data_IF_999004084743
#
_entry.id   IF_999004084743
#
_cell.length_a   1.000
_cell.length_b   1.000
_cell.length_c   1.000
_cell.angle_alpha   90.00
_cell.angle_beta   90.00
_cell.angle_gamma   90.00
#
_symmetry.space_group_name_H-M   'P 1'
#
loop_
_entity.id
_entity.type
_entity.pdbx_description
1 polymer ?
#
# COMPACT_ATOMS: atom_id res chain seq x y z
N UNK A 1 -4.50 -29.31 -86.56
CA UNK A 1 -4.94 -28.85 -85.81
C UNK A 1 -3.78 -28.69 -83.96
N UNK A 2 -3.85 -27.35 -83.70
CA UNK A 2 -3.13 -26.73 -82.98
C UNK A 2 -3.51 -26.90 -81.81
N UNK A 3 -2.91 -27.37 -80.38
CA UNK A 3 -3.14 -26.55 -79.18
C UNK A 3 -2.31 -25.62 -78.75
N UNK A 4 -3.35 -24.92 -78.26
CA UNK A 4 -2.03 -24.02 -77.29
C UNK A 4 -1.73 -24.34 -75.96
N UNK A 5 -0.52 -24.30 -75.20
CA UNK A 5 0.27 -24.35 -74.64
C UNK A 5 -0.11 -22.91 -73.62
N UNK A 6 -0.77 -23.17 -71.89
CA UNK A 6 -0.96 -22.07 -71.52
C UNK A 6 -0.19 -22.12 -70.77
N UNK A 7 1.00 -20.89 -71.06
CA UNK A 7 2.09 -20.76 -69.22
C UNK A 7 1.71 -20.09 -68.34
N UNK A 8 1.10 -20.71 -67.00
CA UNK A 8 1.08 -19.93 -65.87
C UNK A 8 2.20 -18.98 -65.59
N UNK A 9 1.70 -17.97 -65.72
CA UNK A 9 2.95 -17.08 -65.19
C UNK A 9 2.47 -16.64 -63.42
N UNK A 10 3.23 -17.59 -62.70
CA UNK A 10 3.20 -17.31 -61.39
C UNK A 10 3.62 -15.87 -60.88
N UNK A 11 2.76 -14.99 -60.34
CA UNK A 11 3.43 -13.76 -60.02
C UNK A 11 3.44 -13.81 -58.40
N UNK A 12 4.67 -14.19 -58.09
CA UNK A 12 5.03 -14.53 -56.58
C UNK A 12 5.12 -12.86 -56.04
N UNK A 13 3.73 -12.73 -55.53
CA UNK A 13 4.27 -10.77 -54.56
C UNK A 13 4.77 -11.60 -53.64
N UNK A 14 5.57 -11.08 -53.51
CA UNK A 14 6.65 -11.09 -52.07
C UNK A 14 6.47 -9.95 -51.26
N UNK A 15 5.36 -10.36 -50.03
CA UNK A 15 4.90 -9.19 -49.49
C UNK A 15 5.74 -9.69 -48.47
N UNK A 16 6.73 -8.34 -48.53
CA UNK A 16 7.50 -8.06 -47.32
C UNK A 16 7.02 -8.18 -46.12
N UNK A 17 6.62 -8.96 -45.11
CA UNK A 17 6.35 -8.64 -44.07
C UNK A 17 7.18 -7.94 -42.82
N UNK A 18 7.34 -6.57 -43.46
CA UNK A 18 7.74 -6.02 -41.58
C UNK A 18 7.27 -6.96 -41.10
N UNK A 19 7.99 -7.24 -40.11
CA UNK A 19 8.05 -7.53 -38.78
C UNK A 19 7.96 -6.22 -38.01
N UNK A 20 7.08 -6.32 -38.15
CA UNK A 20 6.92 -4.98 -36.55
C UNK A 20 7.43 -5.42 -35.52
N UNK A 21 8.35 -5.36 -35.26
CA UNK A 21 9.16 -6.13 -34.01
C UNK A 21 8.63 -5.06 -33.02
N UNK A 22 7.28 -6.00 -32.11
CA UNK A 22 6.81 -5.89 -30.97
C UNK A 22 8.25 -4.97 -30.35
N UNK A 23 8.05 -3.54 -29.77
CA UNK A 23 8.84 -2.90 -29.42
C UNK A 23 9.32 -3.36 -28.23
N UNK A 24 10.06 -3.88 -28.04
CA UNK A 24 10.86 -4.35 -26.83
C UNK A 24 11.40 -3.53 -26.35
N UNK A 25 10.43 -3.13 -24.80
CA UNK A 25 10.85 -1.86 -23.91
C UNK A 25 11.94 -1.42 -23.84
N UNK A 26 12.37 0.22 -23.82
CA UNK A 26 13.59 0.59 -24.56
C UNK A 26 13.97 0.95 -23.48
N UNK A 27 15.56 0.76 -23.41
CA UNK A 27 16.41 0.86 -21.88
C UNK A 27 16.76 2.03 -21.91
N UNK A 28 16.88 2.51 -20.35
CA UNK A 28 17.11 3.47 -20.05
C UNK A 28 18.54 4.68 -19.89
N UNK A 29 19.53 3.64 -20.04
CA UNK A 29 20.95 3.37 -20.66
C UNK A 29 20.98 3.90 -21.70
N UNK A 30 20.04 3.75 -22.90
CA UNK A 30 20.21 4.36 -24.22
C UNK A 30 19.99 5.91 -24.14
N UNK A 31 19.63 6.45 -22.63
CA UNK A 31 19.06 8.10 -22.60
C UNK A 31 20.70 8.46 -21.60
N UNK A 32 21.36 7.51 -20.90
CA UNK A 32 22.55 7.80 -20.29
C UNK A 32 22.19 7.56 -18.88
N UNK A 33 20.96 6.83 -18.45
CA UNK A 33 21.12 6.58 -16.98
C UNK A 33 22.14 5.45 -16.63
N UNK A 34 22.74 5.78 -15.65
CA UNK A 34 23.83 4.85 -15.62
C UNK A 34 24.26 5.09 -13.90
N UNK A 35 24.44 3.66 -13.45
CA UNK A 35 25.35 3.74 -12.50
C UNK A 35 26.46 4.59 -12.38
N UNK A 36 26.51 5.22 -11.27
CA UNK A 36 28.12 5.92 -11.01
C UNK A 36 27.94 7.60 -11.76
N UNK A 37 26.85 7.59 -12.77
CA UNK A 37 26.48 9.27 -12.55
C UNK A 37 26.18 9.86 -11.36
N UNK A 38 25.88 11.40 -11.51
CA UNK A 38 25.47 11.92 -9.91
C UNK A 38 23.85 11.50 -10.21
N UNK A 39 23.44 11.73 -9.10
CA UNK A 39 21.75 12.20 -9.08
C UNK A 39 21.30 13.05 -9.69
N UNK A 40 21.60 13.93 -10.10
CA UNK A 40 21.27 14.95 -10.74
C UNK A 40 21.23 15.04 -12.25
N UNK A 41 22.30 13.99 -12.99
CA UNK A 41 22.63 14.04 -14.25
C UNK A 41 21.53 12.45 -14.61
N UNK A 42 21.50 11.52 -13.82
CA UNK A 42 20.50 10.82 -14.06
C UNK A 42 19.10 10.98 -13.89
N UNK A 43 18.96 12.01 -13.19
CA UNK A 43 17.51 12.38 -13.16
C UNK A 43 17.06 13.29 -14.82
N UNK A 44 17.78 14.30 -15.24
CA UNK A 44 17.86 14.40 -15.79
C UNK A 44 18.18 13.65 -17.41
N UNK A 45 18.77 12.69 -17.47
CA UNK A 45 18.86 11.50 -18.05
C UNK A 45 17.53 11.11 -18.45
N UNK A 46 17.06 10.19 -17.02
CA UNK A 46 15.43 9.58 -16.98
C UNK A 46 14.32 10.82 -17.43
N UNK A 47 14.45 11.77 -17.21
CA UNK A 47 13.14 12.68 -17.70
C UNK A 47 13.00 12.71 -19.18
N UNK A 48 14.06 12.69 -19.47
CA UNK A 48 14.44 12.93 -21.18
C UNK A 48 14.12 11.41 -21.71
N UNK A 49 14.45 10.62 -20.99
CA UNK A 49 13.72 9.25 -21.73
C UNK A 49 12.28 9.07 -21.38
N UNK A 50 11.50 9.53 -20.36
CA UNK A 50 10.16 9.62 -20.14
C UNK A 50 9.81 10.62 -21.26
N UNK A 51 10.20 11.36 -21.50
CA UNK A 51 9.69 12.92 -22.56
C UNK A 51 9.37 11.94 -23.44
N UNK A 52 10.59 11.57 -24.39
CA UNK A 52 10.68 10.51 -25.43
C UNK A 52 9.75 9.43 -25.26
N UNK A 53 9.10 8.71 -24.58
CA UNK A 53 8.36 7.34 -24.50
C UNK A 53 6.78 7.96 -24.63
N UNK A 54 6.87 8.84 -23.75
CA UNK A 54 5.23 9.54 -23.75
C UNK A 54 4.81 10.27 -25.15
N UNK A 55 5.78 10.59 -26.15
CA UNK A 55 5.47 11.07 -27.53
C UNK A 55 4.73 9.84 -28.34
N UNK A 56 5.27 8.63 -27.70
CA UNK A 56 5.03 7.29 -28.78
C UNK A 56 4.60 6.16 -28.20
N UNK A 57 3.91 6.53 -26.41
CA UNK A 57 3.43 5.74 -25.73
C UNK A 57 4.07 4.43 -25.30
N UNK A 58 5.22 4.11 -24.94
CA UNK A 58 6.65 3.24 -24.83
C UNK A 58 6.83 3.01 -23.47
N UNK A 59 7.28 1.44 -23.37
CA UNK A 59 7.94 1.21 -22.01
C UNK A 59 9.02 1.30 -22.40
N UNK A 60 9.55 1.86 -20.88
CA UNK A 60 11.11 1.72 -20.39
C UNK A 60 11.45 0.85 -19.42
N UNK A 61 12.35 0.34 -20.23
CA UNK A 61 13.25 -0.74 -19.27
C UNK A 61 14.70 -0.60 -18.53
N UNK A 62 14.15 -0.71 -17.10
CA UNK A 62 15.18 -0.25 -16.02
C UNK A 62 16.11 -1.91 -15.76
N UNK A 63 16.92 -1.28 -16.06
CA UNK A 63 18.05 -2.51 -16.00
C UNK A 63 18.67 -3.16 -14.73
N UNK A 64 18.81 -4.03 -14.89
CA UNK A 64 19.05 -4.76 -13.65
C UNK A 64 20.90 -4.52 -13.72
N UNK A 65 21.66 -4.37 -12.04
CA UNK A 65 22.60 -3.98 -12.11
C UNK A 65 23.35 -4.18 -10.46
N UNK A 66 24.60 -4.76 -10.33
CA UNK A 66 25.31 -4.62 -9.26
C UNK A 66 25.36 -2.93 -8.18
N UNK A 67 25.21 -2.41 -9.59
CA UNK A 67 25.32 -1.08 -8.41
C UNK A 67 23.53 0.13 -8.49
N UNK A 68 22.71 0.64 -7.59
CA UNK A 68 21.82 1.09 -7.77
C UNK A 68 22.15 2.61 -8.36
N UNK A 69 21.09 2.59 -9.62
CA UNK A 69 21.20 4.08 -10.40
C UNK A 69 20.90 5.19 -9.05
N UNK A 70 21.88 5.79 -8.70
CA UNK A 70 21.61 7.48 -8.19
C UNK A 70 20.69 8.30 -8.91
N UNK A 71 19.75 8.68 -8.13
CA UNK A 71 18.82 9.53 -9.37
C UNK A 71 17.93 10.89 -8.17
N UNK A 72 18.38 11.92 -8.65
CA UNK A 72 17.33 13.23 -7.88
C UNK A 72 15.97 12.80 -7.85
N UNK A 73 15.07 13.48 -6.89
CA UNK A 73 13.74 13.60 -6.55
C UNK A 73 12.86 14.61 -8.16
N UNK A 74 11.83 14.63 -8.12
CA UNK A 74 11.16 15.86 -9.13
C UNK A 74 10.94 15.06 -10.08
N UNK A 75 11.02 13.94 -10.49
CA UNK A 75 10.48 12.81 -11.92
C UNK A 75 9.21 13.03 -12.44
N UNK A 76 8.87 13.15 -13.71
CA UNK A 76 7.38 12.98 -14.07
C UNK A 76 7.38 12.40 -14.69
N UNK A 77 6.78 10.77 -14.41
CA UNK A 77 6.03 9.95 -15.22
C UNK A 77 5.08 10.44 -16.34
N UNK A 78 5.24 10.82 -17.36
CA UNK A 78 4.51 11.73 -18.13
C UNK A 78 3.11 10.31 -18.72
N UNK A 79 2.07 10.54 -19.39
CA UNK A 79 0.95 9.92 -19.70
C UNK A 79 1.33 8.76 -20.52
N UNK A 80 0.78 7.58 -20.57
CA UNK A 80 1.10 6.63 -21.44
C UNK A 80 2.65 6.02 -21.05
N UNK A 81 3.11 6.14 -20.20
CA UNK A 81 4.64 5.79 -19.94
C UNK A 81 4.77 4.24 -18.98
N UNK A 82 5.48 3.63 -19.55
CA UNK A 82 5.61 2.54 -18.38
C UNK A 82 7.49 2.41 -18.00
N UNK A 83 7.38 1.97 -16.36
CA UNK A 83 8.62 2.19 -16.05
C UNK A 83 9.13 0.50 -15.62
N UNK A 84 9.62 -0.20 -16.02
CA UNK A 84 9.91 -2.22 -16.01
C UNK A 84 11.17 -2.15 -16.07
N UNK A 85 11.06 -2.66 -14.57
CA UNK A 85 12.21 -3.64 -14.17
C UNK A 85 12.21 -4.89 -13.93
N UNK A 86 13.06 -5.87 -13.15
CA UNK A 86 13.29 -7.14 -13.50
C UNK A 86 12.81 -8.00 -12.19
N UNK A 87 12.09 -7.04 -10.76
CA UNK A 87 11.26 -7.60 -9.83
C UNK A 87 10.11 -8.22 -9.98
N UNK A 88 9.78 -9.27 -9.16
CA UNK A 88 8.65 -9.67 -8.99
C UNK A 88 8.23 -9.43 -7.80
N UNK A 89 6.99 -9.94 -6.80
CA UNK A 89 6.60 -10.36 -5.68
C UNK A 89 7.49 -10.57 -4.78
N UNK A 90 8.44 -9.88 -4.51
CA UNK A 90 9.48 -10.15 -3.57
C UNK A 90 9.53 -8.99 -2.11
N UNK A 91 9.25 -10.00 -1.26
CA UNK A 91 8.87 -9.11 0.00
C UNK A 91 9.97 -8.64 0.83
N UNK A 92 10.87 -9.16 0.65
CA UNK A 92 12.21 -9.05 0.97
C UNK A 92 13.22 -8.20 -0.09
N UNK A 93 12.67 -8.24 -1.27
CA UNK A 93 13.77 -7.73 -2.13
C UNK A 93 15.07 -8.71 -2.60
N UNK A 94 15.72 -8.27 -3.55
CA UNK A 94 16.89 -8.94 -4.14
C UNK A 94 17.95 -7.81 -3.43
N UNK A 95 18.93 -8.66 -2.30
CA UNK A 95 19.86 -7.94 -2.63
C UNK A 95 21.39 -8.26 -2.29
N UNK A 96 22.39 -8.08 -2.99
CA UNK A 96 23.80 -8.39 -2.95
C UNK A 96 24.67 -9.02 -1.90
N UNK A 97 25.02 -10.00 -1.51
CA UNK A 97 25.47 -11.19 -0.70
C UNK A 97 26.34 -10.26 0.10
N UNK A 98 27.41 -9.24 -0.32
CA UNK A 98 28.34 -8.77 0.81
C UNK A 98 28.39 -7.50 0.34
N UNK A 99 27.87 -6.85 -0.55
CA UNK A 99 27.85 -5.21 -0.12
C UNK A 99 26.79 -4.63 0.84
N UNK A 100 25.40 -5.71 1.30
CA UNK A 100 24.19 -5.28 1.92
C UNK A 100 23.52 -4.02 1.17
N UNK A 101 24.00 -3.95 -0.11
CA UNK A 101 22.36 -3.28 -1.02
C UNK A 101 21.81 -4.06 -1.89
N UNK A 102 20.70 -2.87 -1.95
CA UNK A 102 19.82 -3.59 -3.33
C UNK A 102 20.44 -4.11 -4.89
N UNK A 103 20.30 -5.03 -5.92
CA UNK A 103 20.33 -5.51 -6.71
C UNK A 103 19.38 -5.50 -7.44
N UNK A 104 19.86 -5.06 -8.89
CA UNK A 104 18.78 -5.51 -10.21
C UNK A 104 17.99 -3.73 -10.43
N UNK A 105 17.10 -3.97 -10.48
CA UNK A 105 16.22 -2.72 -10.95
C UNK A 105 16.23 -1.54 -9.76
N UNK A 106 17.20 -0.56 -9.36
CA UNK A 106 16.74 0.14 -8.02
C UNK A 106 16.97 1.16 -8.12
N UNK A 107 16.68 2.03 -7.98
CA UNK A 107 17.03 3.72 -7.75
C UNK A 107 16.98 4.00 -6.40
N UNK A 108 18.39 4.29 -6.09
CA UNK A 108 19.20 5.16 -4.59
C UNK A 108 18.60 6.24 -4.65
N UNK A 109 17.88 7.15 -4.10
CA UNK A 109 17.07 8.18 -3.63
C UNK A 109 18.02 9.20 -2.20
N UNK A 110 18.78 10.02 -2.37
CA UNK A 110 19.28 10.60 -2.09
C UNK A 110 18.96 12.01 -1.30
N UNK A 111 17.67 12.69 -2.47
CA UNK A 111 16.92 13.92 -2.18
C UNK A 111 15.79 13.92 -1.38
N UNK A 112 16.06 15.05 -0.35
CA UNK A 112 15.15 14.86 0.68
C UNK A 112 14.34 16.36 0.71
N UNK A 113 14.33 16.96 -0.59
CA UNK A 113 13.05 17.85 -0.99
C UNK A 113 12.23 17.77 -2.01
N UNK A 114 12.52 16.93 -3.06
CA UNK A 114 11.40 16.35 -4.14
C UNK A 114 10.60 14.88 -3.83
N UNK A 115 9.50 14.68 -3.89
CA UNK A 115 9.06 13.40 -4.40
C UNK A 115 9.97 12.38 -5.54
N UNK A 116 10.18 11.32 -5.11
CA UNK A 116 10.83 10.93 -6.18
C UNK A 116 9.94 10.79 -7.95
N UNK A 117 8.46 10.16 -7.61
CA UNK A 117 8.17 10.62 -9.54
C UNK A 117 6.92 10.89 -8.78
N UNK A 118 6.40 11.43 -9.46
CA UNK A 118 5.33 11.95 -9.53
C UNK A 118 4.75 11.64 -11.06
N UNK A 119 3.20 10.55 -10.86
CA UNK A 119 2.59 10.11 -11.82
C UNK A 119 1.59 10.92 -12.65
N UNK A 120 1.50 10.55 -13.85
CA UNK A 120 0.02 11.05 -14.75
C UNK A 120 -0.39 10.01 -14.72
N UNK A 121 -1.83 10.12 -16.03
CA UNK A 121 -2.97 8.99 -16.61
C UNK A 121 -2.07 8.24 -17.29
N UNK A 122 -2.73 6.82 -17.43
CA UNK A 122 -2.33 5.63 -18.01
C UNK A 122 -0.77 5.28 -17.73
N UNK A 123 -0.24 5.09 -16.86
CA UNK A 123 1.55 5.16 -16.44
C UNK A 123 1.44 3.78 -15.44
N UNK A 124 2.78 3.13 -15.52
CA UNK A 124 2.94 2.11 -15.02
C UNK A 124 4.26 1.85 -14.45
N UNK A 125 4.51 1.66 -13.06
CA UNK A 125 5.60 1.29 -12.75
C UNK A 125 5.62 -0.21 -11.82
N UNK A 126 6.81 -0.97 -12.46
CA UNK A 126 6.62 -2.41 -12.76
C UNK A 126 8.02 -3.19 -11.80
N UNK A 127 8.22 -3.79 -11.28
CA UNK A 127 9.76 -4.35 -10.88
C UNK A 127 10.34 -3.60 -10.41
N UNK A 128 10.71 -2.37 -9.77
CA UNK A 128 11.81 -1.95 -9.44
C UNK A 128 11.52 -1.83 -7.52
N UNK A 129 12.60 -1.73 -7.20
CA UNK A 129 12.98 -1.45 -5.85
C UNK A 129 13.82 0.15 -5.78
N UNK A 130 13.45 0.53 -4.81
CA UNK A 130 13.19 1.79 -4.10
C UNK A 130 14.43 1.62 -2.68
N UNK A 131 15.21 2.71 -3.07
CA UNK A 131 16.35 2.92 -1.84
C UNK A 131 16.44 4.14 -1.35
N UNK A 132 16.91 4.22 0.44
CA UNK A 132 17.16 5.78 1.18
C UNK A 132 18.18 5.11 1.35
N UNK A 133 19.79 5.48 0.75
CA UNK A 133 20.96 4.72 1.33
C UNK A 133 21.18 5.31 3.14
N UNK A 134 20.83 6.66 3.12
CA UNK A 134 21.19 7.58 3.91
C UNK A 134 20.07 7.24 5.14
N UNK A 135 19.21 6.93 5.15
CA UNK A 135 17.82 6.53 6.32
C UNK A 135 18.47 6.00 6.91
N UNK A 136 18.33 6.63 8.51
CA UNK A 136 18.51 5.69 9.79
C UNK A 136 18.03 4.49 9.83
N UNK A 137 18.37 3.21 10.86
CA UNK A 137 17.92 2.15 11.17
C UNK A 137 18.45 1.81 12.62
N UNK A 138 18.21 2.92 13.02
CA UNK A 138 18.75 2.92 14.59
C UNK A 138 18.52 3.73 15.39
N UNK A 139 18.17 4.99 15.03
CA UNK A 139 18.02 6.28 15.90
C UNK A 139 17.15 7.20 15.07
N UNK A 140 16.03 6.62 16.19
CA UNK A 140 14.64 7.84 15.96
C UNK A 140 14.66 8.84 15.47
N UNK A 141 15.78 9.84 16.52
CA UNK A 141 15.81 11.41 16.09
C UNK A 141 16.81 11.45 15.04
N UNK A 142 17.47 10.62 13.99
CA UNK A 142 18.05 10.75 12.83
C UNK A 142 16.78 10.54 11.60
N UNK A 143 15.86 10.31 11.60
CA UNK A 143 14.79 9.87 10.91
C UNK A 143 14.58 11.20 9.68
N UNK A 144 15.51 11.08 8.44
CA UNK A 144 15.54 11.96 7.37
C UNK A 144 13.83 11.60 7.30
N UNK A 145 12.89 12.51 6.90
CA UNK A 145 11.72 13.10 6.26
C UNK A 145 11.63 13.08 4.82
N UNK A 146 11.76 12.03 4.10
CA UNK A 146 11.79 12.02 2.77
C UNK A 146 9.95 12.06 2.08
N UNK A 147 10.43 13.07 1.12
CA UNK A 147 8.71 13.37 0.76
C UNK A 147 8.28 11.94 0.18
N UNK A 148 7.15 11.45 -0.25
CA UNK A 148 6.50 10.36 -0.65
C UNK A 148 7.27 9.90 -2.16
N UNK A 149 7.76 8.93 -2.17
CA UNK A 149 8.45 8.01 -2.87
C UNK A 149 8.12 8.25 -4.36
N UNK A 150 6.46 7.56 -4.43
CA UNK A 150 5.75 8.34 -5.24
C UNK A 150 4.16 8.63 -5.10
N UNK A 151 3.67 9.99 -5.94
CA UNK A 151 2.58 10.68 -6.03
C UNK A 151 1.77 10.99 -7.22
N UNK A 152 0.57 11.41 -6.86
CA UNK A 152 0.14 12.17 -7.88
C UNK A 152 0.20 13.23 -8.40
N UNK A 153 0.20 13.53 -9.60
CA UNK A 153 0.39 14.94 -10.49
C UNK A 153 -0.57 15.80 -9.68
N UNK A 154 -0.13 17.18 -9.27
CA UNK A 154 -0.05 18.11 -8.76
C UNK A 154 -1.09 18.92 -9.95
N UNK A 155 -1.09 18.61 -11.11
CA UNK A 155 -0.90 19.97 -12.26
C UNK A 155 -2.31 18.62 -13.19
N UNK A 156 -2.27 17.29 -13.21
CA UNK A 156 -3.20 16.69 -14.19
C UNK A 156 -3.88 15.61 -13.30
N UNK A 157 -5.20 15.67 -13.77
CA UNK A 157 -5.31 14.21 -13.48
C UNK A 157 -4.77 13.49 -13.61
N UNK A 158 -4.76 11.71 -12.50
CA UNK A 158 -3.87 10.54 -12.69
C UNK A 158 -5.22 9.65 -12.73
N UNK A 159 -5.29 8.86 -14.36
CA UNK A 159 -6.05 8.22 -13.85
C UNK A 159 -5.49 6.94 -14.92
N UNK A 160 -6.05 6.06 -14.44
CA UNK A 160 -5.35 4.20 -14.93
C UNK A 160 -3.67 3.95 -14.78
N UNK A 161 -3.78 4.58 -13.20
CA UNK A 161 -2.19 4.40 -12.61
C UNK A 161 -1.92 2.76 -12.22
N UNK A 162 -0.96 2.04 -12.35
CA UNK A 162 -0.54 0.31 -12.43
C UNK A 162 0.46 0.20 -11.19
N UNK A 163 0.37 0.50 -10.02
CA UNK A 163 1.81 0.35 -9.68
C UNK A 163 1.93 -1.29 -8.93
N UNK A 164 3.20 -2.31 -9.32
CA UNK A 164 3.30 -3.46 -9.03
C UNK A 164 4.34 -4.28 -8.98
N UNK A 165 4.64 -5.00 -7.60
CA UNK A 165 6.14 -5.62 -7.53
C UNK A 165 7.44 -4.66 -7.02
N UNK A 166 6.81 -3.31 -6.70
CA UNK A 166 7.84 -2.48 -5.35
C UNK A 166 8.50 -3.04 -4.51
N UNK A 167 9.01 -2.54 -4.16
CA UNK A 167 10.07 -2.72 -2.63
C UNK A 167 10.57 -1.59 -2.20
N UNK A 168 10.43 -1.14 -1.41
CA UNK A 168 10.79 0.17 -0.53
C UNK A 168 12.04 0.07 0.87
N UNK A 169 13.13 0.40 0.41
CA UNK A 169 14.14 0.08 2.02
C UNK A 169 14.03 1.58 2.41
N UNK A 170 13.59 1.89 3.61
CA UNK A 170 14.12 3.17 4.42
C UNK A 170 13.70 4.39 4.21
N UNK A 171 12.34 4.27 3.20
CA UNK A 171 11.03 5.54 3.06
C UNK A 171 10.81 6.13 3.84
N UNK A 172 10.50 6.86 4.25
CA UNK A 172 9.07 7.88 4.84
C UNK A 172 7.95 7.98 4.75
N UNK A 173 7.65 8.28 3.43
CA UNK A 173 6.40 7.62 2.46
C UNK A 173 6.25 7.28 1.45
N UNK A 174 5.66 5.73 1.22
CA UNK A 174 5.98 5.11 -0.03
C UNK A 174 5.05 5.73 -0.93
N UNK A 175 3.73 5.81 -0.96
CA UNK A 175 2.92 6.17 -1.93
C UNK A 175 2.15 7.09 -1.01
N UNK A 176 1.50 8.67 -1.99
CA UNK A 176 0.69 9.75 -1.46
C UNK A 176 0.14 9.98 -2.76
N UNK A 177 -1.08 9.31 -2.51
CA UNK A 177 -2.30 9.56 -3.59
C UNK A 177 -2.98 10.83 -3.28
N UNK A 178 -2.87 11.38 -2.42
CA UNK A 178 -3.69 12.44 -1.67
C UNK A 178 -4.36 13.60 -2.45
N UNK A 179 -5.20 12.92 -3.61
CA UNK A 179 -5.48 14.06 -4.58
C UNK A 179 -6.42 15.56 -4.00
N UNK A 180 -6.18 15.95 -4.97
CA UNK A 180 -6.94 17.44 -4.68
C UNK A 180 -8.37 16.91 -5.55
N UNK A 181 -9.65 17.11 -4.72
CA UNK A 181 -10.83 16.99 -5.50
C UNK A 181 -11.08 17.30 -6.82
N UNK A 182 -10.49 18.35 -7.57
CA UNK A 182 -10.81 19.07 -8.88
C UNK A 182 -9.33 17.75 -10.06
N UNK A 183 -8.56 17.42 -9.10
CA UNK A 183 -7.62 16.44 -9.61
C UNK A 183 -8.22 15.19 -9.41
N UNK A 184 -8.90 14.58 -8.95
CA UNK A 184 -9.26 13.56 -8.05
C UNK A 184 -8.64 12.26 -9.16
N UNK A 185 -8.31 11.25 -8.87
CA UNK A 185 -7.36 10.25 -8.98
C UNK A 185 -9.09 9.40 -9.65
N UNK A 186 -8.75 7.89 -10.72
CA UNK A 186 -9.25 6.91 -11.02
C UNK A 186 -8.89 5.84 -11.55
N UNK A 187 -9.16 4.56 -11.45
CA UNK A 187 -8.45 3.47 -11.48
C UNK A 187 -7.63 3.41 -11.02
N UNK A 188 -6.88 3.58 -9.89
CA UNK A 188 -5.81 3.05 -9.20
C UNK A 188 -5.44 2.08 -8.67
N UNK A 189 -4.17 1.11 -8.95
CA UNK A 189 -4.00 -0.33 -8.41
C UNK A 189 -2.54 -0.20 -7.67
N UNK A 190 -2.94 -0.71 -7.18
CA UNK A 190 -1.24 -1.13 -5.95
C UNK A 190 -1.06 -2.58 -5.23
N UNK A 191 -0.38 -2.99 -6.15
CA UNK A 191 -0.32 -4.56 -6.40
C UNK A 191 0.93 -5.45 -6.23
N UNK A 192 1.05 -6.36 -4.77
CA UNK A 192 2.40 -6.84 -4.66
C UNK A 192 3.57 -5.79 -4.06
N UNK A 193 3.04 -4.71 -3.66
CA UNK A 193 4.08 -3.26 -2.64
C UNK A 193 4.64 -3.91 -1.46
N UNK A 194 5.79 -3.39 -0.97
CA UNK A 194 6.27 -3.96 0.37
C UNK A 194 7.46 -2.37 0.83
N UNK A 195 7.14 -2.86 1.74
CA UNK A 195 8.19 -1.87 2.73
C UNK A 195 7.59 -1.46 4.33
N UNK A 196 8.11 -0.74 4.68
CA UNK A 196 7.93 -0.18 6.25
C UNK A 196 8.20 1.17 6.09
N UNK A 197 7.47 2.33 5.88
CA UNK A 197 7.30 3.55 6.15
C UNK A 197 7.86 4.10 7.25
N UNK A 198 9.02 5.14 7.39
CA UNK A 198 8.90 5.86 8.90
C UNK A 198 8.30 6.83 9.50
N UNK A 199 6.87 7.12 8.77
CA UNK A 199 5.99 8.06 9.17
C UNK A 199 4.99 7.37 9.34
N UNK A 200 4.86 6.02 9.58
CA UNK A 200 3.65 5.06 9.59
C UNK A 200 2.98 4.86 8.37
N UNK A 201 3.07 5.40 7.46
CA UNK A 201 1.86 5.41 6.53
C UNK A 201 2.85 4.95 5.12
N UNK A 202 1.85 3.85 4.47
CA UNK A 202 2.45 2.94 3.20
C UNK A 202 2.29 3.42 2.24
N UNK A 203 0.23 3.70 2.52
CA UNK A 203 -0.74 4.23 1.44
C UNK A 203 -1.41 5.02 2.03
N UNK A 204 -1.50 6.29 1.36
CA UNK A 204 -2.45 7.61 1.86
C UNK A 204 -3.37 7.60 0.78
N UNK A 205 -4.61 7.88 0.86
CA UNK A 205 -5.40 7.99 -0.46
C UNK A 205 -6.39 8.79 -0.44
N UNK A 206 -6.52 10.00 -1.36
CA UNK A 206 -8.06 10.52 -1.04
C UNK A 206 -8.37 11.00 -1.94
N UNK A 207 -9.81 11.18 -2.40
CA UNK A 207 -10.62 11.47 -3.90
C UNK A 207 -10.27 10.76 -5.17
N UNK A 208 -10.05 9.09 -4.46
CA UNK A 208 -9.78 8.31 -5.64
C UNK A 208 -10.69 7.46 -5.77
N UNK A 209 -11.29 7.42 -7.51
CA UNK A 209 -12.87 6.81 -8.03
C UNK A 209 -12.81 6.00 -8.25
N UNK A 210 -13.79 5.22 -8.99
CA UNK A 210 -13.82 4.18 -10.10
C UNK A 210 -12.90 3.03 -9.80
N UNK A 211 -13.19 2.60 -8.55
CA UNK A 211 -13.01 1.61 -8.04
C UNK A 211 -11.49 0.94 -7.81
N UNK A 212 -10.57 1.69 -6.95
CA UNK A 212 -9.25 2.21 -6.47
C UNK A 212 -9.08 0.29 -6.09
N UNK A 213 -7.88 -0.10 -5.57
CA UNK A 213 -7.41 -1.48 -5.84
C UNK A 213 -6.27 -1.58 -5.02
N UNK A 214 -5.81 -1.63 -3.83
CA UNK A 214 -5.21 -2.34 -2.80
C UNK A 214 -4.58 -3.57 -2.75
N UNK A 215 -3.50 -4.45 -3.22
CA UNK A 215 -3.70 -6.15 -3.90
C UNK A 215 -2.20 -6.29 -2.76
N UNK A 216 -2.97 -7.45 -2.16
CA UNK A 216 -1.30 -8.05 -1.50
C UNK A 216 0.11 -6.91 -1.20
N UNK A 217 -0.19 -5.89 -0.21
CA UNK A 217 0.66 -5.33 -0.07
C UNK A 217 1.01 -5.46 1.29
N UNK A 218 1.93 -5.39 1.72
CA UNK A 218 2.96 -5.93 2.74
C UNK A 218 3.65 -5.15 3.54
N UNK A 219 3.56 -4.36 4.68
CA UNK A 219 4.57 -3.96 5.69
C UNK A 219 4.89 -3.93 6.62
N UNK A 220 6.60 -4.47 7.07
CA UNK A 220 7.30 -5.09 7.66
C UNK A 220 8.68 -4.72 8.29
N UNK A 221 8.97 -4.33 9.30
CA UNK A 221 10.01 -3.55 9.82
C UNK A 221 11.83 -4.38 9.29
N UNK A 222 11.01 -5.85 8.98
CA UNK A 222 11.86 -6.61 8.84
C UNK A 222 12.93 -6.64 7.41
N UNK A 223 12.07 -5.88 6.70
CA UNK A 223 12.64 -5.53 4.84
C UNK A 223 13.96 -5.14 5.01
N UNK A 224 13.84 -3.96 6.11
CA UNK A 224 15.59 -3.70 6.06
C UNK A 224 16.81 -4.69 6.32
N UNK A 225 16.41 -5.49 6.72
CA UNK A 225 16.84 -6.91 7.14
C UNK A 225 18.33 -7.20 6.31
N UNK A 226 18.00 -7.12 4.83
CA UNK A 226 18.48 -7.40 3.63
C UNK A 226 19.42 -6.59 3.10
N UNK A 227 19.56 -5.24 4.00
CA UNK A 227 19.94 -3.94 3.27
C UNK A 227 20.91 -3.25 3.45
N UNK A 228 20.90 -4.34 5.30
CA UNK A 228 22.06 -3.51 6.33
C UNK A 228 21.78 -3.98 7.39
N UNK A 229 20.96 -4.53 8.26
CA UNK A 229 20.44 -4.77 9.33
C UNK A 229 18.67 -4.62 9.39
N UNK A 230 18.46 -4.37 10.19
CA UNK A 230 16.82 -4.54 10.65
C UNK A 230 16.81 -3.38 11.46
N UNK A 231 15.34 -2.19 11.15
CA UNK A 231 15.18 -1.64 12.42
C UNK A 231 15.62 -1.78 13.56
N UNK A 232 15.94 -0.90 14.40
CA UNK A 232 16.03 -1.13 15.82
C UNK A 232 14.50 -0.55 16.11
N UNK A 233 14.03 -1.26 17.88
CA UNK A 233 13.10 -0.91 18.58
C UNK A 233 12.66 0.21 18.69
N UNK A 234 13.91 0.71 19.10
CA UNK A 234 13.59 2.47 19.42
C UNK A 234 12.92 3.08 17.87
N UNK A 235 13.48 2.67 16.65
CA UNK A 235 12.73 3.08 15.11
C UNK A 235 11.54 3.06 15.26
N UNK A 236 11.29 1.14 15.47
CA UNK A 236 9.67 1.06 15.61
C UNK A 236 9.07 1.89 16.47
N UNK A 237 9.42 1.87 17.79
CA UNK A 237 8.46 2.85 18.95
C UNK A 237 8.70 3.90 18.37
N UNK A 238 9.51 5.16 17.59
CA UNK A 238 9.09 6.12 17.38
C UNK A 238 8.12 5.97 16.29
N UNK A 239 7.90 5.23 15.43
CA UNK A 239 6.52 5.05 14.23
C UNK A 239 5.52 4.84 14.95
N UNK A 240 5.29 3.81 15.47
CA UNK A 240 4.26 3.51 16.10
C UNK A 240 4.04 4.85 16.84
N UNK A 241 5.06 5.40 18.04
CA UNK A 241 4.43 7.03 18.35
C UNK A 241 4.05 8.07 17.32
N UNK A 242 3.63 7.85 16.28
CA UNK A 242 3.29 8.91 15.36
C UNK A 242 1.62 8.71 15.23
N UNK A 243 1.40 7.53 16.11
CA UNK A 243 -0.32 7.08 15.51
C UNK A 243 -0.60 7.36 14.37
N UNK A 244 -0.20 6.90 13.39
CA UNK A 244 -0.70 7.09 11.67
C UNK A 244 -1.12 5.48 11.59
N UNK A 245 -1.75 5.17 10.40
CA UNK A 245 -2.53 4.12 10.17
C UNK A 245 -1.48 3.49 8.70
N UNK A 246 -0.96 2.36 8.58
CA UNK A 246 0.08 2.08 7.11
C UNK A 246 -1.00 1.69 5.77
N UNK A 247 -2.44 1.94 6.43
CA UNK A 247 -3.19 2.28 4.80
C UNK A 247 -4.24 3.32 5.47
N UNK A 248 -4.16 4.66 4.79
CA UNK A 248 -5.03 5.90 5.05
C UNK A 248 -5.76 5.60 3.66
N UNK A 249 -7.24 5.92 4.09
CA UNK A 249 -8.59 5.84 2.71
C UNK A 249 -9.34 6.90 3.03
N UNK A 250 -9.38 7.81 2.19
CA UNK A 250 -10.48 8.67 2.16
C UNK A 250 -10.90 9.17 1.03
N UNK A 251 -12.73 9.16 1.25
CA UNK A 251 -13.23 10.04 -0.09
C UNK A 251 -13.23 9.34 -1.42
N UNK A 252 -12.95 7.60 -1.28
CA UNK A 252 -13.15 6.95 -2.48
C UNK A 252 -14.17 5.89 -2.43
N UNK A 253 -14.56 5.69 -3.94
CA UNK A 253 -15.69 4.50 -4.41
C UNK A 253 -15.40 3.25 -4.48
N UNK A 254 -15.87 2.53 -3.44
CA UNK A 254 -16.02 1.16 -3.82
C UNK A 254 -14.53 0.33 -3.81
N UNK A 255 -13.48 0.79 -2.60
CA UNK A 255 -12.44 0.31 -2.41
C UNK A 255 -12.52 -0.86 -2.53
N UNK A 256 -11.61 -1.37 -3.32
CA UNK A 256 -11.29 -3.20 -3.08
C UNK A 256 -9.95 -3.68 -2.55
N UNK A 257 -10.00 -3.67 -1.27
CA UNK A 257 -8.27 -3.89 -0.02
C UNK A 257 -8.66 -5.46 -0.14
N UNK A 258 -7.18 -6.14 -1.03
CA UNK A 258 -7.44 -7.49 -0.44
C UNK A 258 -5.95 -8.25 -0.34
N UNK A 259 -5.60 -8.99 0.61
CA UNK A 259 -4.12 -9.67 1.22
C UNK A 259 -4.01 -8.53 1.79
N UNK A 260 -3.87 -7.49 3.07
CA UNK A 260 -3.23 -6.80 3.34
C UNK A 260 -1.91 -6.93 4.91
N UNK A 261 -1.05 -6.80 4.78
CA UNK A 261 -0.25 -7.05 6.15
C UNK A 261 0.18 -6.07 6.68
N UNK A 262 0.44 -6.01 7.84
CA UNK A 262 1.06 -4.88 8.58
C UNK A 262 2.14 -5.50 10.14
N UNK A 263 2.70 -5.10 10.36
CA UNK A 263 3.22 -5.61 11.33
C UNK A 263 4.67 -4.26 11.93
N UNK A 264 3.99 -4.35 13.26
CA UNK A 264 5.15 -3.21 13.79
C UNK A 264 4.85 -1.84 13.71
N UNK A 265 3.35 -1.17 13.09
CA UNK A 265 2.90 0.14 13.05
C UNK A 265 1.59 0.57 14.29
N UNK A 266 1.46 1.75 14.13
CA UNK A 266 0.02 2.04 14.89
C UNK A 266 -0.98 1.63 14.93
N UNK A 267 -1.53 2.04 13.53
CA UNK A 267 -2.98 1.42 13.18
C UNK A 267 -2.23 0.29 11.52
N UNK A 268 -3.20 -0.72 11.51
CA UNK A 268 -3.48 -1.43 10.28
C UNK A 268 -3.98 -0.39 9.01
N UNK A 269 -5.12 0.00 9.80
CA UNK A 269 -6.07 0.97 8.28
C UNK A 269 -7.23 1.43 8.51
N UNK A 270 -6.76 2.77 8.32
CA UNK A 270 -7.83 3.90 8.55
C UNK A 270 -8.80 4.18 7.42
N UNK A 271 -10.23 4.09 7.91
CA UNK A 271 -11.18 3.86 6.65
C UNK A 271 -12.13 5.83 6.69
N UNK A 272 -11.45 6.37 6.68
CA UNK A 272 -12.51 8.20 6.67
C UNK A 272 -13.09 8.71 5.44
N UNK A 273 -13.36 9.85 5.34
CA UNK A 273 -14.00 10.89 5.07
C UNK A 273 -15.31 9.91 4.46
N UNK A 274 -16.01 9.71 3.33
CA UNK A 274 -16.71 9.63 2.84
C UNK A 274 -16.76 8.34 1.90
N UNK A 275 -15.72 7.39 2.45
CA UNK A 275 -15.02 6.25 1.78
C UNK A 275 -15.71 4.77 1.97
N UNK A 276 -16.50 4.06 0.80
CA UNK A 276 -17.30 2.67 1.25
C UNK A 276 -16.25 1.29 0.37
N UNK A 277 -16.30 0.39 0.52
CA UNK A 277 -16.25 -0.19 -0.13
C UNK A 277 -15.83 -2.14 0.62
N UNK A 278 -14.73 -2.94 0.28
CA UNK A 278 -14.54 -3.89 0.53
C UNK A 278 -13.14 -3.95 1.15
N UNK A 279 -12.88 -5.42 2.68
CA UNK A 279 -11.67 -4.98 2.77
C UNK A 279 -11.96 -6.87 3.20
N UNK A 280 -10.84 -7.73 2.43
CA UNK A 280 -11.10 -8.46 2.87
C UNK A 280 -9.09 -9.37 2.99
N UNK A 281 -9.36 -10.86 3.41
CA UNK A 281 -8.06 -11.23 3.87
C UNK A 281 -6.87 -10.49 4.13
N UNK A 282 -7.05 -9.94 5.04
CA UNK A 282 -5.83 -8.96 5.79
C UNK A 282 -5.38 -9.68 7.22
N UNK A 283 -4.26 -9.67 7.47
CA UNK A 283 -3.63 -9.40 8.69
C UNK A 283 -3.14 -8.42 8.93
N UNK A 284 -3.41 -7.70 10.31
CA UNK A 284 -2.54 -6.45 11.51
C UNK A 284 -2.29 -6.92 12.41
N UNK A 285 -0.39 -7.48 12.02
CA UNK A 285 -0.08 -8.00 13.17
C UNK A 285 0.59 -6.93 13.99
N UNK A 286 0.88 -7.07 15.64
CA UNK A 286 1.19 -6.09 16.44
C UNK A 286 1.36 -4.58 16.30
N UNK A 287 -0.39 -4.75 16.05
CA UNK A 287 -0.95 -2.90 16.13
C UNK A 287 -1.46 -2.70 17.33
N UNK A 288 -1.79 -1.29 17.13
CA UNK A 288 -2.42 -0.89 18.38
C UNK A 288 -4.14 -1.01 17.69
N UNK A 289 -3.88 -0.13 16.97
CA UNK A 289 -5.69 -0.41 15.99
C UNK A 289 -5.22 -0.72 14.88
N UNK A 290 -6.20 -2.38 14.51
CA UNK A 290 -6.35 -2.91 13.28
C UNK A 290 -6.70 -2.08 12.38
N UNK A 291 -8.55 -1.71 12.95
CA UNK A 291 -8.84 -1.21 11.97
C UNK A 291 -9.88 0.09 13.09
N UNK A 292 -9.24 1.32 12.30
CA UNK A 292 -10.64 3.09 12.66
C UNK A 292 -11.50 3.18 11.40
N UNK A 293 -12.64 2.79 11.38
CA UNK A 293 -13.55 3.49 10.61
C UNK A 293 -14.12 4.85 10.86
N UNK A 294 -13.66 6.11 10.62
CA UNK A 294 -14.17 7.46 11.06
C UNK A 294 -14.87 7.81 9.77
N UNK A 295 -15.25 7.90 8.91
CA UNK A 295 -15.72 8.70 8.14
C UNK A 295 -17.12 8.11 7.80
N UNK A 296 -17.92 9.32 7.36
CA UNK A 296 -19.56 9.16 7.12
C UNK A 296 -19.91 8.71 6.36
N UNK A 297 -20.84 7.64 6.05
CA UNK A 297 -21.47 7.02 4.96
C UNK A 297 -22.72 7.34 5.08
N UNK A 298 -23.42 8.35 4.59
CA UNK A 298 -24.54 8.43 4.38
C UNK A 298 -25.00 7.47 2.81
N UNK A 299 -26.10 7.49 2.85
CA UNK A 299 -27.10 6.72 1.86
C UNK A 299 -26.23 5.56 0.95
N UNK A 300 -26.54 4.39 2.03
CA UNK A 300 -26.56 2.96 1.71
C UNK A 300 -24.85 2.27 1.36
N UNK A 301 -23.92 3.14 1.66
CA UNK A 301 -22.65 3.09 1.04
C UNK A 301 -22.11 2.48 2.60
N UNK A 302 -21.68 1.27 2.64
CA UNK A 302 -20.87 0.82 3.90
C UNK A 302 -19.45 -0.02 3.28
N UNK A 303 -18.91 -0.24 4.98
CA UNK A 303 -17.51 -1.12 4.60
C UNK A 303 -17.89 -2.42 4.83
N UNK A 304 -17.78 -3.47 4.00
CA UNK A 304 -17.67 -4.83 4.05
C UNK A 304 -16.14 -4.97 4.71
N UNK A 305 -16.00 -5.87 5.68
CA UNK A 305 -14.57 -6.73 5.71
C UNK A 305 -15.31 -7.43 6.61
N UNK A 306 -14.10 -8.86 6.24
CA UNK A 306 -14.38 -9.69 6.06
C UNK A 306 -12.75 -10.72 6.06
N UNK A 307 -12.80 -11.73 6.72
CA UNK A 307 -12.06 -12.70 6.83
C UNK A 307 -10.52 -12.48 6.93
N UNK A 308 -10.27 -11.74 8.09
CA UNK A 308 -9.19 -11.19 8.56
C UNK A 308 -8.35 -11.55 10.20
N UNK A 309 -7.67 -11.41 10.68
CA UNK A 309 -7.10 -11.25 11.56
C UNK A 309 -6.32 -9.76 12.68
N UNK A 310 -6.31 -9.55 13.13
CA UNK A 310 -5.83 -8.36 13.89
C UNK A 310 -5.02 -8.87 15.13
N UNK A 311 -3.88 -8.44 15.75
CA UNK A 311 -3.19 -8.85 16.64
C UNK A 311 -2.58 -7.79 17.24
N UNK A 312 -3.51 -6.97 17.99
CA UNK A 312 -3.42 -5.42 18.63
C UNK A 312 -2.63 -5.69 20.14
N UNK A 313 -1.66 -5.40 20.16
CA UNK A 313 -0.23 -5.55 20.33
C UNK A 313 0.65 -4.87 20.20
N UNK A 314 1.24 -3.79 20.51
CA UNK A 314 2.38 -2.73 20.18
C UNK A 314 3.45 -2.74 21.24
N UNK A 315 3.43 -3.28 22.69
CA UNK A 315 3.98 -2.71 23.69
C UNK A 315 4.01 -2.29 24.85
N UNK A 316 4.81 -1.84 25.31
CA UNK A 316 4.66 -0.91 26.71
C UNK A 316 4.37 0.51 26.55
N UNK A 317 3.96 1.43 25.32
CA UNK A 317 4.16 2.32 25.07
C UNK A 317 2.69 2.95 25.05
N UNK A 318 2.11 2.20 24.21
CA UNK A 318 0.42 2.57 23.60
C UNK A 318 -0.86 2.54 24.99
N UNK A 319 -1.13 3.62 25.06
CA UNK A 319 -1.94 3.73 26.46
C UNK A 319 -3.59 3.28 25.95
N UNK A 320 -3.81 3.00 24.69
CA UNK A 320 -5.02 2.76 24.03
C UNK A 320 -4.66 1.87 22.59
N UNK A 321 -4.99 0.75 23.02
CA UNK A 321 -5.20 -0.46 22.26
C UNK A 321 -6.41 -1.22 21.72
N UNK A 322 -6.99 -0.89 20.94
CA UNK A 322 -8.11 -1.78 20.37
C UNK A 322 -8.42 -2.00 19.33
N UNK A 323 -8.58 -3.44 18.45
CA UNK A 323 -8.37 -4.08 17.47
C UNK A 323 -9.52 -3.41 16.58
N UNK A 324 -10.66 -2.57 16.36
CA UNK A 324 -11.42 -2.73 15.96
C UNK A 324 -11.99 -1.12 16.83
N UNK A 325 -12.50 0.14 16.02
CA UNK A 325 -12.56 1.04 16.93
C UNK A 325 -13.68 1.43 15.38
N UNK A 326 -15.04 1.93 15.68
CA UNK A 326 -15.81 2.35 14.66
C UNK A 326 -16.60 3.56 15.36
N UNK A 327 -16.61 4.49 14.34
CA UNK A 327 -16.68 5.87 14.62
C UNK A 327 -17.47 6.45 13.36
N UNK A 328 -18.28 7.75 13.44
CA UNK A 328 -18.81 8.02 12.15
C UNK A 328 -20.08 7.54 11.80
N UNK A 329 -20.81 8.24 10.87
CA UNK A 329 -22.29 7.79 10.24
C UNK A 329 -21.83 6.55 9.38
N UNK A 330 -22.91 5.22 9.51
CA UNK A 330 -23.42 4.70 8.57
C UNK A 330 -23.40 3.06 9.17
N UNK A 331 -23.02 2.56 7.97
CA UNK A 331 -23.47 0.88 8.55
C UNK A 331 -21.86 0.30 8.12
N UNK A 332 -21.45 -0.44 8.73
CA UNK A 332 -20.01 -1.37 8.96
C UNK A 332 -20.35 -2.80 9.22
N UNK A 333 -20.09 -3.90 8.21
CA UNK A 333 -20.49 -5.17 8.41
C UNK A 333 -18.67 -5.94 8.68
N UNK A 334 -18.63 -6.74 9.69
CA UNK A 334 -17.74 -7.41 10.03
C UNK A 334 -18.19 -9.28 10.03
N UNK A 335 -17.06 -9.67 9.35
CA UNK A 335 -17.76 -10.92 8.87
C UNK A 335 -16.43 -11.93 9.24
N UNK A 336 -16.73 -13.11 9.89
CA UNK A 336 -15.27 -13.87 9.89
C UNK A 336 -13.77 -13.11 10.12
N UNK A 337 -14.14 -11.88 11.32
CA UNK A 337 -12.94 -11.45 11.73
C UNK A 337 -12.54 -11.77 13.09
N UNK A 338 -11.58 -11.93 13.11
CA UNK A 338 -10.90 -12.52 14.44
C UNK A 338 -9.87 -11.58 15.08
N UNK A 339 -9.49 -11.24 16.33
CA UNK A 339 -8.71 -10.53 17.18
C UNK A 339 -8.26 -11.40 18.54
N UNK A 340 -7.23 -11.21 18.45
CA UNK A 340 -6.75 -11.49 19.98
C UNK A 340 -5.19 -10.68 20.03
N UNK A 341 -4.90 -11.35 21.36
CA UNK A 341 -3.88 -10.88 21.55
C UNK A 341 -2.84 -12.01 22.39
N UNK A 342 -1.73 -11.39 21.93
CA UNK A 342 -0.69 -12.53 22.23
C UNK A 342 0.43 -12.92 21.39
N UNK A 343 1.64 -12.54 21.80
CA UNK A 343 3.13 -12.40 21.28
C UNK A 343 3.70 -13.17 21.26
N UNK A 344 4.30 -13.40 20.04
CA UNK A 344 5.37 -14.32 19.85
C UNK A 344 6.49 -13.33 19.43
N UNK A 345 6.93 -12.83 20.36
CA UNK A 345 8.47 -12.30 20.33
C UNK A 345 8.70 -10.86 20.80
N UNK A 346 10.18 -10.14 20.52
CA UNK A 346 10.47 -9.26 21.21
C UNK A 346 10.03 -7.89 21.02
N UNK A 347 9.09 -7.61 19.98
CA UNK A 347 8.25 -6.33 20.28
C UNK A 347 6.73 -6.47 20.74
N UNK A 348 6.44 -7.04 21.45
CA UNK A 348 4.84 -7.06 22.24
C UNK A 348 4.78 -8.31 23.22
N UNK A 349 5.34 -7.08 24.30
CA UNK A 349 4.15 -7.48 25.71
C UNK A 349 3.01 -6.45 25.87
N UNK A 350 1.95 -6.88 26.05
CA UNK A 350 0.57 -6.24 26.71
C UNK A 350 0.69 -6.41 28.22
N UNK A 351 0.71 -5.33 28.29
CA UNK A 351 0.72 -4.64 29.83
C UNK A 351 0.04 -5.71 30.45
N UNK A 352 -0.28 -6.20 31.40
CA UNK A 352 -0.83 -6.83 32.02
C UNK A 352 -2.56 -6.25 32.67
N UNK A 353 -2.15 -4.63 32.68
CA UNK A 353 -3.18 -3.57 33.11
C UNK A 353 -4.10 -3.43 31.72
N UNK A 354 -3.83 -3.95 30.53
CA UNK A 354 -4.31 -3.16 30.02
C UNK A 354 -5.52 -3.51 29.45
N UNK A 355 -6.43 -2.80 29.28
CA UNK A 355 -7.95 -3.79 29.42
C UNK A 355 -8.57 -3.21 27.69
N UNK A 356 -9.05 -4.01 26.65
CA UNK A 356 -9.08 -3.82 25.37
C UNK A 356 -10.32 -4.37 25.42
N UNK A 357 -10.84 -4.16 24.26
CA UNK A 357 -12.22 -4.84 23.92
C UNK A 357 -12.11 -4.81 22.16
N UNK A 358 -12.51 -6.24 21.97
CA UNK A 358 -12.80 -6.75 20.24
C UNK A 358 -13.25 -5.46 19.64
N UNK A 359 -14.22 -5.05 19.81
CA UNK A 359 -15.01 -3.34 19.36
C UNK A 359 -15.11 -2.52 20.59
N UNK A 360 -14.71 -1.43 19.55
CA UNK A 360 -15.03 0.03 20.49
C UNK A 360 -16.13 0.59 19.29
N UNK A 361 -17.12 1.31 19.74
CA UNK A 361 -18.11 2.14 19.05
C UNK A 361 -18.22 3.40 19.93
N UNK A 362 -17.67 4.28 19.03
CA UNK A 362 -17.90 5.35 19.95
C UNK A 362 -18.40 6.93 19.21
N UNK A 363 -18.30 7.65 19.37
CA UNK A 363 -18.68 8.99 18.52
C UNK A 363 -20.27 9.33 19.01
N UNK A 364 -20.61 10.52 18.19
CA UNK A 364 -21.95 10.95 18.46
C UNK A 364 -23.28 11.08 17.36
N UNK A 365 -22.29 10.41 15.99
CA UNK A 365 -23.36 9.90 15.02
C UNK A 365 -24.35 8.72 14.76
N UNK A 366 -25.31 8.88 13.99
CA UNK A 366 -26.55 7.74 13.84
C UNK A 366 -25.37 6.33 12.77
N UNK A 367 -25.46 5.06 13.73
CA UNK A 367 -24.07 4.17 12.76
C UNK A 367 -25.27 2.54 13.34
N UNK A 368 -24.52 1.86 12.35
CA UNK A 368 -24.86 0.47 12.73
C UNK A 368 -24.08 -0.34 12.14
N UNK A 369 -23.76 -1.66 12.98
CA UNK A 369 -22.74 -2.54 12.60
C UNK A 369 -23.39 -3.83 12.60
N UNK A 370 -22.84 -4.71 11.87
CA UNK A 370 -23.00 -6.39 11.58
C UNK A 370 -21.64 -7.13 12.10
N UNK A 371 -22.21 -8.01 13.55
CA UNK A 371 -20.87 -8.82 13.11
C UNK A 371 -21.10 -10.55 13.20
N UNK A 372 -20.68 -11.04 12.22
CA UNK A 372 -20.96 -12.28 11.83
C UNK A 372 -19.56 -13.18 12.27
N UNK A 373 -19.67 -14.43 13.07
CA UNK A 373 -18.68 -15.59 12.97
C UNK A 373 -17.76 -14.93 13.41
N UNK A 374 -17.25 -13.91 14.24
CA UNK A 374 -15.92 -13.52 14.69
C UNK A 374 -15.60 -14.25 16.29
N UNK A 375 -14.26 -14.67 16.04
CA UNK A 375 -13.92 -14.93 17.10
C UNK A 375 -13.08 -13.92 18.36
N UNK A 376 -13.88 -13.83 19.11
CA UNK A 376 -13.22 -12.76 19.93
C UNK A 376 -12.16 -12.54 21.05
N UNK A 377 -11.10 -12.83 20.99
CA UNK A 377 -10.19 -13.69 22.08
C UNK A 377 -9.67 -12.70 22.98
N UNK A 378 -8.95 -13.28 24.32
CA UNK A 378 -8.57 -11.73 24.76
C UNK A 378 -8.69 -10.28 25.14
N UNK A 379 -10.13 -10.55 25.17
CA UNK A 379 -10.24 -9.70 25.71
C UNK A 379 -10.74 -8.90 27.64
N UNK A 380 -9.83 -8.30 27.94
CA UNK A 380 -10.17 -8.03 29.63
C UNK A 380 -11.25 -7.42 29.97
N UNK A 381 -12.28 -7.38 29.43
CA UNK A 381 -13.37 -6.89 29.96
C UNK A 381 -14.53 -7.64 30.27
N UNK A 382 -15.89 -7.39 30.89
CA UNK A 382 -16.88 -8.38 31.17
C UNK A 382 -17.41 -8.27 29.71
N UNK A 383 -17.61 -7.65 28.67
CA UNK A 383 -18.00 -7.42 27.28
C UNK A 383 -16.77 -7.51 25.83
N UNK A 384 -16.87 -8.28 25.13
CA UNK A 384 -16.37 -8.03 24.01
C UNK A 384 -16.22 -6.94 23.44
N UNK A 385 -16.91 -6.46 23.87
CA UNK A 385 -17.94 -4.65 22.44
C UNK A 385 -18.18 -3.50 23.72
N UNK A 386 -17.74 -2.80 23.62
CA UNK A 386 -17.60 -1.52 24.36
C UNK A 386 -18.32 -0.53 23.41
N UNK A 387 -19.14 -0.33 23.85
CA UNK A 387 -20.40 0.86 23.48
C UNK A 387 -20.71 2.46 24.30
N UNK A 388 -19.57 3.21 23.59
CA UNK A 388 -19.91 4.89 24.26
C UNK A 388 -20.59 5.74 23.09
N UNK A 389 -21.89 5.02 22.35
CA UNK A 389 -22.32 5.54 21.39
C UNK A 389 -23.61 5.16 21.61
N UNK A 390 -24.57 6.41 22.19
CA UNK A 390 -26.23 6.31 22.54
C UNK A 390 -27.23 5.74 21.01
N UNK A 391 -26.30 6.35 20.20
CA UNK A 391 -26.88 5.97 18.77
C UNK A 391 -26.56 5.09 18.06
N UNK A 392 -26.06 4.16 18.51
CA UNK A 392 -25.46 2.59 17.34
C UNK A 392 -26.47 1.74 17.80
N UNK A 393 -26.41 0.89 16.62
CA UNK A 393 -27.30 0.09 16.80
C UNK A 393 -26.00 -1.49 16.51
N UNK A 394 -26.00 -1.90 16.94
CA UNK A 394 -24.73 -3.08 16.79
C UNK A 394 -25.61 -4.68 16.73
N UNK A 395 -25.13 -5.35 16.03
CA UNK A 395 -25.75 -6.45 15.74
C UNK A 395 -24.81 -7.81 15.54
N UNK A 396 -24.93 -9.07 16.67
CA UNK A 396 -23.70 -9.85 16.48
C UNK A 396 -24.49 -11.08 16.54
N UNK A 397 -23.73 -12.02 15.91
CA UNK A 397 -24.70 -13.05 15.54
C UNK A 397 -23.59 -14.61 15.24
N UNK A 398 -23.53 -15.85 15.72
CA UNK A 398 -22.69 -16.46 15.49
C UNK A 398 -21.13 -16.78 16.20
N UNK A 399 -21.12 -15.61 16.95
CA UNK A 399 -19.75 -15.26 17.43
C UNK A 399 -19.29 -16.05 18.32
N UNK A 400 -17.94 -16.26 18.60
CA UNK A 400 -17.43 -16.75 19.46
C UNK A 400 -16.84 -16.17 20.97
N UNK A 401 -17.57 -16.05 22.22
CA UNK A 401 -16.11 -15.08 22.96
C UNK A 401 -15.14 -15.54 23.48
N UNK A 402 -14.42 -14.98 24.77
CA UNK A 402 -12.98 -15.94 24.87
C UNK A 402 -12.73 -16.96 25.68
N UNK A 403 -14.22 -17.66 26.34
CA UNK A 403 -14.34 -18.82 26.29
C UNK A 403 -14.99 -20.17 25.41
N UNK A 404 -14.69 -19.81 24.06
CA UNK A 404 -15.22 -20.28 23.04
C UNK A 404 -17.02 -20.43 23.45
N UNK A 405 -17.70 -19.33 23.96
CA UNK A 405 -19.09 -20.07 23.69
C UNK A 405 -19.55 -19.10 22.87
N UNK A 406 -20.95 -19.45 22.49
CA UNK A 406 -21.29 -19.10 21.46
C UNK A 406 -22.48 -17.63 21.98
N UNK A 407 -21.86 -16.15 21.18
CA UNK A 407 -22.09 -15.11 21.79
C UNK A 407 -23.36 -14.07 20.65
N UNK A 408 -24.36 -14.52 20.77
CA UNK A 408 -25.48 -13.38 20.43
C UNK A 408 -25.99 -12.47 20.73
N UNK A 409 -25.74 -11.10 20.38
CA UNK A 409 -26.34 -9.80 21.00
C UNK A 409 -26.91 -8.83 19.97
N UNK A 410 -27.46 -8.08 20.38
CA UNK A 410 -28.02 -6.80 19.95
C UNK A 410 -27.76 -5.71 20.95
N UNK A 411 -27.10 -4.78 20.57
CA UNK A 411 -26.94 -3.34 21.37
C UNK A 411 -28.40 -1.88 20.13
N UNK A 412 -28.78 -0.88 21.21
CA UNK A 412 -29.28 0.00 20.75
C UNK A 412 -30.86 0.23 20.56
N UNK A 413 -31.52 0.83 19.82
CA UNK A 413 -32.63 1.52 20.06
C UNK A 413 -33.44 -0.10 19.97
N UNK A 414 -34.97 -0.01 21.62
CA UNK A 414 -35.64 -1.17 21.21
C UNK A 414 -34.99 -2.32 22.33
N UNK A 415 -34.57 -2.30 22.89
CA UNK A 415 -33.84 -3.36 24.41
C UNK A 415 -34.23 -2.60 25.36
#
# INVERSE_FOLDING_TARGET
MIKPSCSLIMLMLMFSFNHVNASEATSIQKFGVKPGNSPAENKQNLQNAIDWASEIGAALWVEPSDEPYEVDGGIILKKNVSLIGVHGPTPRGTTHPTKKQPVGSVFAITDSANAFIMVESGTQIKGIQFWYPEQTIKDPGAIIQYPATIKVSETSRSQGVYLSCLTFYGEYLAFDFNAQRKLACELMTFEHCYGYPLSGEFIRMDYCYDVPRILHCHVNPAIQRFVGGQFSREVVDAVIAKKTFAFSINHTDNAQLIDLFTFGTYGGILLDGESYGQLTNFNFDCVAVGILKRGNNTKNRNWQIAQGSIIANTGEKVEDIHPIIIEGEGHTSLSNVEAFSGGNGALTTVPENMSWDYLLVRGDKKLTVSIWGARMRNYVSDSPISIENDQAVIQVAGCFDKEEKIYNRTFGEGH
#
